data_IF_651181552614
#
_entry.id   IF_651181552614
#
_cell.length_a   1.000
_cell.length_b   1.000
_cell.length_c   1.000
_cell.angle_alpha   90.00
_cell.angle_beta   90.00
_cell.angle_gamma   90.00
#
_symmetry.space_group_name_H-M   'P 1'
#
loop_
_entity.id
_entity.type
_entity.pdbx_description
1 polymer ?
#
# COMPACT_ATOMS: atom_id res chain seq x y z
N UNK A 1 -1.82 -5.88 -18.59
CA UNK A 1 -1.15 -6.94 -18.30
C UNK A 1 -0.62 -6.35 -16.86
N UNK A 2 -0.22 -7.77 -15.71
CA UNK A 2 -0.48 -7.57 -14.74
C UNK A 2 0.46 -7.01 -13.72
N UNK A 3 0.60 -5.99 -12.75
CA UNK A 3 1.85 -5.63 -12.19
C UNK A 3 1.99 -6.34 -10.83
N UNK A 4 3.24 -6.26 -10.22
CA UNK A 4 3.82 -6.81 -9.19
C UNK A 4 3.25 -6.00 -7.67
N UNK A 5 2.36 -6.20 -7.13
CA UNK A 5 1.86 -5.60 -5.84
C UNK A 5 1.99 -6.12 -4.63
N UNK A 6 2.99 -5.44 -3.52
CA UNK A 6 3.04 -5.43 -2.21
C UNK A 6 1.99 -5.45 -1.53
N UNK A 7 1.35 -5.97 -0.51
CA UNK A 7 0.08 -6.01 0.30
C UNK A 7 0.82 -5.83 1.54
N UNK A 8 0.78 -4.79 2.60
CA UNK A 8 1.13 -5.06 3.97
C UNK A 8 -0.32 -4.87 4.90
N UNK A 9 -0.56 -5.25 5.62
CA UNK A 9 -1.90 -5.32 6.73
C UNK A 9 -2.02 -6.02 7.93
N UNK A 10 -2.04 -5.81 9.06
CA UNK A 10 -1.84 -6.66 10.36
C UNK A 10 -3.42 -7.65 10.25
N UNK A 11 -4.39 -6.80 9.42
CA UNK A 11 -5.54 -7.47 9.68
C UNK A 11 -5.53 -8.54 8.52
N UNK A 12 -5.68 -10.01 8.90
CA UNK A 12 -5.37 -10.99 7.91
C UNK A 12 -6.31 -11.18 6.29
N UNK A 13 -7.79 -10.70 7.29
CA UNK A 13 -8.72 -10.68 6.51
C UNK A 13 -8.68 -9.52 5.59
N UNK A 14 -8.24 -8.35 5.59
CA UNK A 14 -8.36 -7.32 4.92
C UNK A 14 -7.22 -7.62 3.85
N UNK A 15 -6.00 -8.09 4.18
CA UNK A 15 -4.98 -8.29 3.38
C UNK A 15 -4.73 -9.27 2.06
N UNK A 16 -5.95 -10.19 2.61
CA UNK A 16 -6.45 -11.63 1.90
C UNK A 16 -8.05 -10.81 0.28
N UNK A 17 -8.67 -10.29 1.57
CA UNK A 17 -9.70 -9.66 0.42
C UNK A 17 -8.97 -9.00 -0.66
N UNK A 18 -7.99 -7.77 -0.82
CA UNK A 18 -7.22 -6.94 -1.36
C UNK A 18 -6.22 -7.92 -2.28
N UNK A 19 -5.58 -8.84 -1.85
CA UNK A 19 -4.82 -9.54 -2.67
C UNK A 19 -5.97 -10.88 -3.72
N UNK A 20 -7.35 -11.15 -3.42
CA UNK A 20 -7.93 -11.80 -4.27
C UNK A 20 -8.69 -10.87 -5.24
N UNK A 21 -9.08 -9.45 -5.19
CA UNK A 21 -9.07 -8.46 -5.96
C UNK A 21 -8.00 -8.39 -6.52
N UNK A 22 -7.24 -8.19 -6.38
CA UNK A 22 -6.28 -7.70 -7.21
C UNK A 22 -5.65 -8.87 -8.17
N UNK A 23 -5.39 -10.34 -7.21
CA UNK A 23 -5.22 -11.62 -8.58
C UNK A 23 -6.05 -11.40 -9.14
N UNK A 24 -7.67 -11.11 -9.51
CA UNK A 24 -8.63 -11.62 -10.09
C UNK A 24 -8.52 -10.46 -11.53
N UNK A 25 -7.80 -9.69 -11.24
CA UNK A 25 -7.43 -8.58 -12.35
C UNK A 25 -6.24 -8.83 -13.27
N UNK A 26 -5.42 -9.87 -12.17
CA UNK A 26 -4.20 -10.27 -13.59
C UNK A 26 -2.79 -10.30 -12.40
N UNK A 27 -3.78 -9.47 -11.21
CA UNK A 27 -2.24 -8.71 -10.73
C UNK A 27 -1.22 -9.85 -10.02
N UNK A 28 0.18 -9.58 -10.00
CA UNK A 28 0.46 -10.84 -9.02
C UNK A 28 1.13 -9.98 -7.30
N UNK A 29 0.36 -10.43 -6.45
CA UNK A 29 0.31 -10.10 -5.19
C UNK A 29 0.53 -10.83 -3.88
N UNK A 30 2.06 -10.09 -3.16
CA UNK A 30 2.79 -10.76 -2.04
C UNK A 30 2.23 -10.08 -0.56
N UNK A 31 1.67 -10.90 0.01
CA UNK A 31 1.44 -10.58 1.41
C UNK A 31 2.07 -10.62 2.32
N UNK A 32 2.37 -9.22 3.35
CA UNK A 32 2.84 -9.39 4.21
C UNK A 32 2.27 -8.98 5.50
N UNK A 33 2.27 -9.76 6.76
CA UNK A 33 1.79 -8.96 8.08
C UNK A 33 2.43 -8.72 9.23
N UNK A 34 3.93 -8.52 8.88
CA UNK A 34 4.99 -7.81 9.52
C UNK A 34 5.73 -6.89 9.03
N UNK A 35 6.05 -5.23 9.26
CA UNK A 35 6.67 -4.71 8.65
C UNK A 35 8.49 -5.02 8.59
N UNK A 36 9.04 -5.55 9.54
CA UNK A 36 10.15 -5.90 10.27
C UNK A 36 10.59 -7.26 8.70
N UNK A 37 9.34 -8.00 8.56
CA UNK A 37 9.64 -9.07 7.11
C UNK A 37 9.46 -8.54 5.94
N UNK A 38 8.89 -7.62 5.50
CA UNK A 38 8.97 -6.88 4.61
C UNK A 38 10.34 -6.17 4.14
N UNK A 39 10.80 -5.30 5.02
CA UNK A 39 11.97 -4.60 5.26
C UNK A 39 13.06 -5.71 4.92
N UNK A 40 12.96 -6.91 5.60
CA UNK A 40 14.11 -7.92 5.29
C UNK A 40 14.40 -8.21 3.77
N UNK A 41 13.11 -8.85 3.68
CA UNK A 41 12.60 -9.38 1.87
C UNK A 41 12.84 -8.25 0.86
N UNK A 42 12.58 -6.90 1.08
CA UNK A 42 12.08 -5.68 0.12
C UNK A 42 13.26 -5.67 -0.84
N UNK A 43 13.06 -5.67 -2.11
CA UNK A 43 14.44 -5.49 -2.69
C UNK A 43 13.73 -4.12 -4.22
N UNK A 44 14.48 -3.24 -4.53
CA UNK A 44 14.26 -2.41 -5.34
C UNK A 44 13.90 -3.29 -6.41
N UNK A 45 12.69 -2.32 -7.19
CA UNK A 45 12.56 -3.04 -8.75
C UNK A 45 11.38 -4.04 -8.70
N UNK A 46 10.87 -4.58 -7.59
CA UNK A 46 10.28 -5.35 -7.87
C UNK A 46 9.25 -5.07 -8.03
N UNK A 47 8.82 -4.43 -6.88
CA UNK A 47 7.04 -3.90 -7.19
C UNK A 47 6.76 -2.63 -7.70
N UNK A 48 5.71 -2.84 -8.45
CA UNK A 48 5.07 -1.49 -9.08
C UNK A 48 4.19 -0.74 -7.95
N UNK A 49 3.56 -1.23 -6.74
CA UNK A 49 2.72 -0.80 -6.00
C UNK A 49 2.65 -1.40 -4.70
N UNK A 50 3.04 -0.65 -3.13
CA UNK A 50 3.01 -0.89 -2.38
C UNK A 50 1.25 -0.33 -1.29
N UNK A 51 0.59 -1.58 -1.05
CA UNK A 51 -0.59 -0.66 -0.09
C UNK A 51 -0.01 -1.25 1.17
N UNK A 52 0.17 -0.25 1.93
CA UNK A 52 0.07 -0.32 3.52
C UNK A 52 -1.23 0.32 4.27
N UNK A 53 -1.47 -0.83 5.25
CA UNK A 53 -2.04 -0.13 6.44
C UNK A 53 -1.60 0.94 7.27
N UNK A 54 -1.80 1.70 7.37
CA UNK A 54 -1.27 2.81 8.91
C UNK A 54 -0.96 2.69 9.58
N UNK A 55 -2.34 1.90 10.73
CA UNK A 55 -2.05 1.60 12.10
C UNK A 55 -1.64 0.14 12.14
N UNK A 56 -0.65 -0.11 12.08
CA UNK A 56 0.27 -1.23 12.65
C UNK A 56 1.16 -1.37 13.96
N UNK A 57 1.61 -2.73 14.51
CA UNK A 57 2.60 -2.88 15.26
C UNK A 57 3.95 -2.15 14.86
N UNK A 58 4.37 -2.16 15.83
CA UNK A 58 6.16 -1.80 15.93
C UNK A 58 6.14 -0.38 15.16
N UNK A 59 5.89 -0.50 13.86
CA UNK A 59 6.50 0.86 12.56
C UNK A 59 4.95 0.57 11.87
N UNK A 60 4.48 1.91 11.89
CA UNK A 60 3.24 2.74 11.39
C UNK A 60 3.22 2.46 9.86
N UNK A 61 2.08 2.75 9.10
CA UNK A 61 2.55 2.70 7.41
C UNK A 61 3.16 3.65 6.82
N UNK A 62 2.95 4.81 7.64
CA UNK A 62 4.02 6.39 7.39
C UNK A 62 5.47 6.10 7.45
N UNK A 63 6.00 5.03 8.44
CA UNK A 63 7.61 5.09 8.70
C UNK A 63 7.35 3.98 7.99
N UNK A 64 6.90 3.29 7.29
CA UNK A 64 7.45 1.71 6.81
C UNK A 64 7.23 2.84 4.84
N UNK A 65 6.29 3.42 4.69
CA UNK A 65 6.51 4.06 3.45
C UNK A 65 7.69 4.39 2.66
N UNK A 66 8.07 5.84 4.42
CA UNK A 66 9.28 6.17 4.44
C UNK A 66 10.48 5.49 3.95
N UNK A 67 10.49 4.56 4.88
CA UNK A 67 11.91 2.99 4.40
C UNK A 67 12.19 2.64 3.18
N UNK A 68 10.43 2.06 2.72
CA UNK A 68 10.84 1.22 1.35
C UNK A 68 11.33 3.07 0.54
N UNK A 69 10.42 4.24 0.52
CA UNK A 69 10.77 4.98 -0.80
C UNK A 69 12.69 5.61 -0.43
N UNK A 70 12.59 4.89 0.33
CA UNK A 70 14.72 5.35 0.67
C UNK A 70 15.07 4.18 -0.15
N UNK A 71 14.67 2.91 0.09
CA UNK A 71 15.18 2.20 -0.93
C UNK A 71 15.00 2.11 -2.37
N UNK A 72 13.71 2.42 -2.95
CA UNK A 72 13.27 2.68 -4.26
C UNK A 72 12.07 4.11 -3.80
N UNK A 73 12.67 4.66 -5.47
CA UNK A 73 12.14 5.85 -5.66
C UNK A 73 11.14 6.14 -6.68
N UNK A 74 10.68 4.70 -7.26
CA UNK A 74 9.79 5.04 -8.21
C UNK A 74 8.92 3.97 -7.57
N UNK A 75 8.77 3.28 -6.91
CA UNK A 75 7.34 2.49 -6.18
C UNK A 75 6.23 3.39 -6.01
N UNK A 76 5.26 2.97 -6.42
CA UNK A 76 4.06 4.20 -6.14
C UNK A 76 3.77 3.25 -4.54
N UNK A 77 2.51 4.01 -3.96
CA UNK A 77 2.64 3.77 -2.87
C UNK A 77 1.21 4.44 -2.23
N UNK A 78 -0.01 3.60 -1.51
CA UNK A 78 -1.22 3.93 -1.41
C UNK A 78 -1.28 3.82 -0.09
N UNK A 79 -1.90 4.07 0.81
CA UNK A 79 -2.00 3.83 2.06
C UNK A 79 -3.65 3.83 2.42
N UNK A 80 -3.55 2.34 3.20
CA UNK A 80 -5.36 2.40 3.29
C UNK A 80 -5.30 2.30 4.74
N UNK A 81 -6.63 2.91 5.15
CA UNK A 81 -7.09 3.25 6.81
C UNK A 81 -8.73 3.27 6.91
N UNK A 82 -9.13 2.81 7.91
CA UNK A 82 -10.26 2.82 8.64
C UNK A 82 -10.21 4.10 9.30
N UNK A 83 -9.44 5.35 9.51
CA UNK A 83 -8.83 6.06 10.51
C UNK A 83 -8.35 7.41 9.30
N UNK A 84 -8.86 7.90 8.32
CA UNK A 84 -8.11 9.00 7.63
C UNK A 84 -8.54 10.23 8.12
N UNK A 85 -9.55 10.70 8.69
CA UNK A 85 -9.59 11.98 9.22
C UNK A 85 -8.99 12.16 9.99
N UNK A 86 -8.58 10.49 10.97
CA UNK A 86 -7.78 10.85 11.99
C UNK A 86 -5.93 11.38 12.11
N UNK A 87 -5.61 11.20 10.55
CA UNK A 87 -4.70 10.91 10.15
C UNK A 87 -3.69 12.06 8.68
N UNK A 88 -5.57 12.67 8.56
CA UNK A 88 -5.47 13.50 7.70
C UNK A 88 -4.27 14.89 8.24
N UNK A 89 -3.47 15.29 8.56
CA UNK A 89 -2.74 16.42 9.24
C UNK A 89 -1.35 15.44 9.06
N UNK A 90 -1.29 14.01 9.77
CA UNK A 90 -0.05 13.39 9.26
C UNK A 90 0.12 13.12 7.96
N UNK A 91 -0.87 12.87 7.27
CA UNK A 91 -0.81 12.38 5.77
C UNK A 91 0.09 13.52 4.96
N UNK A 92 -0.30 14.78 5.25
CA UNK A 92 -0.06 16.13 4.62
C UNK A 92 1.41 16.40 4.92
N UNK A 93 2.07 16.17 6.17
CA UNK A 93 3.17 16.36 6.58
C UNK A 93 4.27 15.23 5.74
N UNK A 94 3.90 14.12 5.23
CA UNK A 94 4.54 12.85 4.66
C UNK A 94 3.95 13.33 2.77
N UNK A 95 4.05 14.47 2.52
CA UNK A 95 3.37 14.82 0.91
C UNK A 95 4.76 14.72 0.09
N UNK A 96 5.48 15.04 0.74
CA UNK A 96 7.16 14.49 -0.48
C UNK A 96 7.41 13.28 -0.40
N UNK A 97 6.58 12.54 0.09
CA UNK A 97 6.25 11.21 -0.19
C UNK A 97 5.34 10.51 -1.00
N UNK A 98 4.77 11.21 -1.94
CA UNK A 98 3.91 11.34 -2.96
C UNK A 98 2.45 10.32 -2.26
N UNK A 99 1.89 10.36 -1.08
CA UNK A 99 0.92 9.78 -0.64
C UNK A 99 -0.40 10.40 -0.85
N UNK A 100 -0.67 9.99 -2.31
CA UNK A 100 -2.16 11.17 -2.81
C UNK A 100 -2.77 9.62 -3.14
N UNK A 101 -2.38 8.76 -2.53
CA UNK A 101 -3.53 7.34 -2.97
C UNK A 101 -4.09 6.97 -1.60
N UNK A 102 -5.18 7.14 -1.01
CA UNK A 102 -5.45 6.62 0.20
C UNK A 102 -6.93 5.83 0.08
N UNK A 103 -6.98 4.44 0.58
CA UNK A 103 -7.65 3.81 0.92
C UNK A 103 -8.80 3.81 1.71
N UNK A 104 -10.07 3.78 1.56
CA UNK A 104 -10.87 4.47 3.10
C UNK A 104 -11.43 2.85 3.43
N UNK A 105 -11.31 2.29 4.39
CA UNK A 105 -11.29 1.12 4.50
C UNK A 105 -12.52 1.16 5.37
N UNK A 106 -14.10 0.42 5.61
CA UNK A 106 -14.44 -0.68 4.51
C UNK A 106 -14.49 -0.26 3.13
N UNK A 107 -13.90 -0.68 2.14
CA UNK A 107 -14.19 -0.53 0.53
C UNK A 107 -14.97 -2.08 -0.08
N UNK A 108 -15.76 -1.63 -0.94
CA UNK A 108 -15.90 -2.26 -2.17
C UNK A 108 -15.28 -2.83 -2.98
N UNK A 109 -14.88 -4.42 -3.56
CA UNK A 109 -14.17 -4.44 -4.72
C UNK A 109 -13.95 -3.48 -5.75
N UNK A 110 -15.20 -2.98 -6.76
CA UNK A 110 -15.11 -2.27 -7.50
C UNK A 110 -14.72 -0.65 -7.13
N UNK A 111 -14.56 -0.24 -5.90
CA UNK A 111 -14.02 0.97 -5.85
C UNK A 111 -12.60 0.90 -5.13
N UNK A 112 -12.46 -0.17 -4.94
CA UNK A 112 -10.77 -0.50 -4.66
C UNK A 112 -9.93 -0.47 -5.88
N UNK A 113 -10.53 -1.65 -6.73
CA UNK A 113 -9.85 -1.54 -7.83
C UNK A 113 -9.56 -0.16 -8.86
N UNK A 114 -10.74 0.28 -9.15
CA UNK A 114 -10.83 1.58 -9.61
C UNK A 114 -9.50 2.97 -9.10
N UNK A 115 -9.52 2.29 -7.76
CA UNK A 115 -7.95 3.69 -7.02
C UNK A 115 -6.83 2.87 -7.41
N UNK A 116 -6.62 1.89 -7.32
CA UNK A 116 -5.44 0.74 -7.65
C UNK A 116 -5.09 0.97 -9.24
N UNK A 117 -6.27 1.29 -9.83
CA UNK A 117 -5.44 0.68 -11.43
C UNK A 117 -5.50 2.93 -11.80
N UNK A 118 -5.90 3.42 -10.87
CA UNK A 118 -5.27 4.69 -11.45
C UNK A 118 -4.39 5.28 -10.76
N UNK A 119 -4.14 4.67 -9.65
CA UNK A 119 -2.47 4.51 -9.08
C UNK A 119 -1.66 4.14 -9.52
N UNK A 120 -1.36 2.93 -10.52
CA UNK A 120 -1.07 2.16 -11.15
C UNK A 120 -0.44 2.90 -12.73
N UNK A 121 -1.43 3.63 -13.02
CA UNK A 121 -1.29 4.70 -14.50
C UNK A 121 -1.01 5.82 -14.19
N UNK A 122 -0.21 5.83 -12.99
CA UNK A 122 0.39 7.32 -12.50
C UNK A 122 1.90 7.26 -12.19
N UNK A 123 2.82 8.65 -13.07
CA UNK A 123 4.26 8.56 -12.58
C UNK A 123 4.24 8.64 -10.80
N UNK A 124 5.11 8.46 -9.79
CA UNK A 124 4.82 8.61 -8.24
C UNK A 124 5.13 10.17 -8.59
#
# INVERSE_FOLDING_TARGET
MGSNIVVIDDDVGTALFFKICLEDQGHQVNIFNDPGSLLEEFEPGIYDLLITDIRMPRINGFELASRIRKMDSKIRICLATAFEEYYQSIIKSYSDLSFNCIIRKPINKDSFLEIVEDRLKQTK
#
